data_IF_718810996880
#
_entry.id   IF_718810996880
#
_cell.length_a   1.000
_cell.length_b   1.000
_cell.length_c   1.000
_cell.angle_alpha   90.00
_cell.angle_beta   90.00
_cell.angle_gamma   90.00
#
_symmetry.space_group_name_H-M   'P 1'
#
loop_
_entity.id
_entity.type
_entity.pdbx_description
1 polymer ?
#
# COMPACT_ATOMS: atom_id res chain seq x y z
N UNK A 1 32.96 -51.16 30.90
CA UNK A 1 32.21 -51.59 30.41
C UNK A 1 30.69 -50.94 30.51
N UNK A 2 30.11 -50.31 29.80
CA UNK A 2 29.16 -49.07 30.01
C UNK A 2 27.72 -50.36 29.90
N UNK A 3 27.16 -49.81 30.93
CA UNK A 3 25.74 -48.52 30.53
C UNK A 3 24.92 -48.79 32.16
N UNK A 4 24.42 -47.72 32.62
CA UNK A 4 23.44 -47.84 33.71
C UNK A 4 22.73 -45.97 33.34
N UNK A 5 21.18 -46.30 33.14
CA UNK A 5 20.01 -45.36 33.26
C UNK A 5 20.34 -44.39 32.81
N UNK A 6 18.74 -43.88 32.43
CA UNK A 6 17.94 -42.84 32.27
C UNK A 6 18.43 -41.52 31.04
N UNK A 7 17.44 -41.72 29.94
CA UNK A 7 16.00 -40.58 29.83
C UNK A 7 15.10 -40.83 28.95
N UNK A 8 14.25 -41.01 28.69
CA UNK A 8 12.99 -40.61 28.29
C UNK A 8 13.40 -39.29 28.13
N UNK A 9 13.19 -38.82 26.69
CA UNK A 9 12.89 -37.35 26.49
C UNK A 9 11.57 -37.45 25.29
N UNK A 10 10.57 -37.44 25.85
CA UNK A 10 9.78 -37.49 25.05
C UNK A 10 9.76 -36.06 23.88
N UNK A 11 9.96 -36.63 22.37
CA UNK A 11 9.86 -35.60 21.32
C UNK A 11 8.40 -34.67 21.33
N UNK A 12 8.20 -34.03 22.10
CA UNK A 12 6.92 -33.00 21.42
C UNK A 12 7.36 -32.07 20.53
N UNK A 13 7.38 -32.71 19.23
CA UNK A 13 7.01 -32.00 18.15
C UNK A 13 6.08 -31.33 17.96
N UNK A 14 5.80 -29.99 18.80
CA UNK A 14 4.55 -29.10 18.51
C UNK A 14 4.57 -28.78 17.44
N UNK A 15 4.25 -28.95 16.49
CA UNK A 15 3.47 -28.47 15.33
C UNK A 15 2.45 -27.49 15.67
N UNK A 16 3.66 -26.31 15.96
CA UNK A 16 2.65 -25.33 15.98
C UNK A 16 2.36 -24.24 14.52
N UNK A 17 1.36 -25.28 14.15
CA UNK A 17 0.61 -24.74 12.95
C UNK A 17 -0.17 -23.11 13.19
N UNK A 18 0.80 -22.40 13.22
CA UNK A 18 0.84 -20.88 13.40
C UNK A 18 -0.24 -20.95 11.86
N UNK A 19 -1.40 -20.89 12.53
CA UNK A 19 -2.46 -20.00 11.38
C UNK A 19 -2.22 -18.78 11.68
N UNK A 20 -1.43 -17.98 10.49
CA UNK A 20 -1.12 -16.83 10.02
C UNK A 20 -2.66 -17.29 9.18
N UNK A 21 -3.58 -16.28 9.37
CA UNK A 21 -4.63 -15.70 7.83
C UNK A 21 -3.64 -14.78 7.86
N UNK A 22 -3.45 -14.61 6.74
CA UNK A 22 -2.62 -13.88 5.80
C UNK A 22 -3.68 -13.25 5.30
N UNK A 23 -4.66 -11.99 5.65
CA UNK A 23 -5.70 -11.85 4.43
C UNK A 23 -5.11 -11.37 3.60
N UNK A 24 -5.77 -12.02 2.62
CA UNK A 24 -5.21 -11.48 1.08
C UNK A 24 -6.14 -10.44 0.59
N UNK A 25 -5.55 -8.59 1.16
CA UNK A 25 -6.38 -8.09 0.24
C UNK A 25 -6.62 -7.71 -1.01
N UNK A 26 -7.49 -8.35 -1.68
CA UNK A 26 -7.96 -8.68 -2.94
C UNK A 26 -8.39 -7.64 -3.67
N UNK A 27 -9.44 -6.68 -3.03
CA UNK A 27 -10.02 -4.91 -3.62
C UNK A 27 -9.67 -4.10 -2.62
N UNK A 28 -9.45 -3.06 -3.53
CA UNK A 28 -9.26 -1.71 -3.09
C UNK A 28 -9.98 -1.52 -1.90
N UNK A 29 -11.56 -1.61 -2.08
CA UNK A 29 -12.66 -1.18 -0.89
C UNK A 29 -12.46 -1.40 0.37
N UNK A 30 -11.36 -3.16 0.33
CA UNK A 30 -11.54 -3.70 1.92
C UNK A 30 -10.16 -2.83 2.57
N UNK A 31 -9.40 -1.55 1.65
CA UNK A 31 -8.52 -0.65 2.57
C UNK A 31 -8.81 0.19 2.84
N UNK A 32 -8.82 0.67 4.48
CA UNK A 32 -9.65 1.46 5.14
C UNK A 32 -8.46 2.12 5.34
N UNK A 33 -8.17 3.84 4.91
CA UNK A 33 -7.39 4.59 5.63
C UNK A 33 -7.79 5.07 6.72
N UNK A 34 -6.76 4.91 8.09
CA UNK A 34 -7.47 6.31 8.81
C UNK A 34 -7.33 7.79 9.15
N UNK A 35 -7.50 8.51 9.67
CA UNK A 35 -8.14 9.77 9.62
C UNK A 35 -6.41 10.47 10.02
N UNK A 36 -5.74 9.54 10.87
CA UNK A 36 -4.01 10.41 10.75
C UNK A 36 -3.47 8.77 10.99
N UNK A 37 -1.68 9.42 11.03
CA UNK A 37 -0.75 8.55 10.70
C UNK A 37 -0.80 7.27 9.37
N UNK A 38 -1.19 8.38 8.51
CA UNK A 38 -1.09 7.38 6.89
C UNK A 38 0.16 6.29 6.80
N UNK A 39 -0.17 5.03 7.08
CA UNK A 39 0.86 4.63 6.51
C UNK A 39 0.97 4.02 4.62
N UNK A 40 2.58 4.46 4.14
CA UNK A 40 2.58 4.08 3.09
C UNK A 40 2.30 2.70 2.74
N UNK A 41 2.99 1.90 3.38
CA UNK A 41 3.15 0.74 2.82
C UNK A 41 1.59 0.14 3.54
N UNK A 42 1.04 0.33 4.36
CA UNK A 42 -0.26 -0.23 4.97
C UNK A 42 -1.67 0.17 4.21
N UNK A 43 -1.15 1.25 3.73
CA UNK A 43 -2.84 2.17 3.32
C UNK A 43 -2.46 2.33 1.43
N UNK A 44 -1.35 3.33 1.32
CA UNK A 44 -0.78 3.96 -0.13
C UNK A 44 -0.35 2.79 -1.08
N UNK A 45 0.47 1.92 -0.64
CA UNK A 45 1.42 1.42 -1.60
C UNK A 45 0.25 -0.07 -1.98
N UNK A 46 -0.71 -0.33 -1.12
CA UNK A 46 -2.04 -1.69 -1.61
C UNK A 46 -2.73 -0.66 -2.25
N UNK A 47 -2.82 0.41 -2.18
CA UNK A 47 -4.07 0.66 -2.88
C UNK A 47 -3.85 0.99 -4.01
N UNK A 48 -2.52 1.67 -4.05
CA UNK A 48 -1.53 2.25 -5.54
C UNK A 48 -1.73 1.33 -6.45
N UNK A 49 -1.43 0.18 -5.66
CA UNK A 49 -1.02 -1.16 -6.55
C UNK A 49 -2.03 -2.32 -7.29
N UNK A 50 -3.31 -2.14 -6.63
CA UNK A 50 -5.12 -2.46 -6.57
C UNK A 50 -5.07 -1.59 -7.92
N UNK A 51 -5.28 -0.32 -8.10
CA UNK A 51 -6.28 0.37 -8.51
C UNK A 51 -4.87 1.32 -9.81
N UNK A 52 -4.11 1.49 -9.48
CA UNK A 52 -3.37 2.55 -10.75
C UNK A 52 -1.99 1.29 -10.85
N UNK A 53 -0.81 0.49 -10.46
CA UNK A 53 0.02 -0.01 -10.70
C UNK A 53 0.16 -1.49 -11.36
N UNK A 54 -0.47 -1.15 -12.46
CA UNK A 54 -0.84 -2.11 -12.98
C UNK A 54 -0.06 -2.27 -14.23
N UNK A 55 0.06 -3.35 -15.59
CA UNK A 55 0.92 -3.52 -16.49
C UNK A 55 0.10 -2.10 -17.52
N UNK A 56 0.92 -1.34 -18.32
CA UNK A 56 0.20 -1.01 -19.32
C UNK A 56 -0.10 0.74 -18.84
N UNK A 57 -0.53 0.68 -17.25
CA UNK A 57 -0.87 1.92 -16.67
C UNK A 57 0.39 2.16 -16.03
N UNK A 58 0.74 2.11 -14.68
CA UNK A 58 1.46 2.74 -14.01
C UNK A 58 2.26 1.66 -12.81
N UNK A 59 2.40 0.59 -13.19
CA UNK A 59 2.93 -0.31 -13.08
C UNK A 59 4.54 -1.21 -13.26
N UNK A 60 4.92 -2.06 -14.02
CA UNK A 60 6.14 -1.94 -14.20
C UNK A 60 6.28 -1.62 -16.08
N UNK A 61 5.29 -1.71 -16.27
CA UNK A 61 5.82 -1.03 -18.40
C UNK A 61 4.65 0.32 -17.65
N UNK A 62 5.08 1.57 -17.51
CA UNK A 62 4.34 2.80 -17.05
C UNK A 62 4.05 3.80 -17.94
N UNK A 63 2.96 3.90 -18.12
CA UNK A 63 2.45 5.34 -18.99
C UNK A 63 2.85 6.02 -18.43
N UNK A 64 3.77 7.33 -19.42
CA UNK A 64 4.50 8.21 -18.84
C UNK A 64 5.68 8.23 -18.29
N UNK A 65 6.22 7.20 -18.30
CA UNK A 65 7.40 6.92 -17.21
C UNK A 65 7.15 6.91 -15.74
N UNK A 66 5.70 7.24 -15.48
CA UNK A 66 5.70 7.27 -13.91
C UNK A 66 4.84 5.80 -13.18
N UNK A 67 6.00 5.65 -12.54
CA UNK A 67 5.68 4.05 -11.80
C UNK A 67 5.07 4.37 -10.22
N UNK A 68 4.21 3.82 -9.84
CA UNK A 68 3.21 3.82 -8.64
C UNK A 68 3.19 2.32 -7.64
N UNK A 69 4.16 1.67 -8.41
CA UNK A 69 4.49 0.26 -7.39
C UNK A 69 5.83 0.87 -6.24
N UNK A 70 6.61 1.86 -6.52
CA UNK A 70 7.98 2.05 -5.83
C UNK A 70 7.64 3.40 -5.29
N UNK A 71 8.05 3.67 -3.64
CA UNK A 71 7.76 4.61 -3.09
C UNK A 71 8.85 5.78 -3.79
N UNK A 72 9.63 5.56 -4.21
CA UNK A 72 11.05 6.59 -4.35
C UNK A 72 11.02 7.17 -5.66
N UNK A 73 10.37 6.31 -6.59
CA UNK A 73 9.56 6.39 -7.91
C UNK A 73 8.24 7.43 -8.07
N UNK A 74 7.25 7.67 -6.97
CA UNK A 74 6.57 8.35 -6.24
C UNK A 74 6.95 9.99 -5.91
N UNK A 75 7.77 9.58 -4.66
CA UNK A 75 8.26 10.99 -4.18
C UNK A 75 9.50 11.55 -4.92
N UNK A 76 10.15 10.75 -6.27
CA UNK A 76 11.26 11.82 -6.85
C UNK A 76 10.46 12.31 -8.25
N UNK A 77 9.73 11.62 -8.29
CA UNK A 77 8.54 12.17 -9.75
C UNK A 77 7.77 14.04 -9.64
N UNK A 78 8.80 14.62 -10.49
CA UNK A 78 8.15 16.42 -9.99
C UNK A 78 6.82 16.68 -10.00
N UNK A 79 6.33 16.73 -8.92
CA UNK A 79 4.79 17.49 -9.20
C UNK A 79 3.72 16.34 -8.73
N UNK A 80 3.96 14.78 -8.83
CA UNK A 80 3.37 13.66 -8.93
C UNK A 80 2.47 13.84 -6.98
N UNK A 81 3.72 13.69 -6.50
CA UNK A 81 3.62 14.13 -4.58
C UNK A 81 4.46 15.34 -4.16
N UNK A 82 3.44 16.24 -3.55
CA UNK A 82 4.12 17.08 -2.79
C UNK A 82 3.85 17.51 -1.46
N UNK A 83 5.16 16.92 -0.62
CA UNK A 83 4.72 16.74 0.48
C UNK A 83 4.62 18.17 1.49
N UNK A 84 2.84 17.78 2.30
CA UNK A 84 2.47 18.78 2.99
C UNK A 84 1.82 19.74 2.16
N UNK A 85 1.21 19.49 1.14
CA UNK A 85 0.54 19.97 -0.38
C UNK A 85 -0.32 19.39 -1.12
N UNK A 86 -1.26 18.73 -0.46
CA UNK A 86 -2.01 17.50 -1.62
C UNK A 86 -3.07 18.38 -2.42
N UNK A 87 -3.36 20.07 -2.29
CA UNK A 87 -4.03 20.38 -3.15
C UNK A 87 -2.98 20.99 -4.77
N UNK A 88 -1.47 20.75 -4.35
CA UNK A 88 -0.30 21.22 -5.50
C UNK A 88 0.38 19.70 -6.02
N UNK A 89 -0.52 18.44 -5.28
CA UNK A 89 0.04 16.75 -5.91
C UNK A 89 -0.62 16.65 -6.80
N UNK A 90 -0.24 16.30 -8.16
CA UNK A 90 -1.00 15.75 -9.11
C UNK A 90 -1.84 14.30 -8.90
N UNK A 91 -1.26 13.55 -8.37
CA UNK A 91 -1.90 12.49 -7.81
C UNK A 91 -3.30 12.64 -6.89
N UNK A 92 -3.10 13.76 -5.86
CA UNK A 92 -4.47 13.68 -5.17
C UNK A 92 -5.62 14.61 -6.30
N UNK A 93 -5.15 15.34 -7.46
CA UNK A 93 -6.25 16.04 -8.46
C UNK A 93 -6.49 15.08 -9.58
N UNK A 94 -5.67 14.15 -9.72
CA UNK A 94 -6.24 13.21 -10.60
C UNK A 94 -7.98 12.44 -9.95
N UNK A 95 -7.01 11.86 -8.37
CA UNK A 95 -8.19 11.29 -7.31
C UNK A 95 -9.16 12.22 -7.49
N UNK A 96 -9.24 13.40 -6.95
CA UNK A 96 -10.74 14.15 -7.14
C UNK A 96 -10.74 14.76 -8.49
N UNK A 97 -10.69 13.87 -9.34
CA UNK A 97 -11.52 14.73 -10.57
C UNK A 97 -11.28 15.97 -11.15
N UNK A 98 -10.26 16.88 -10.58
CA UNK A 98 -9.64 18.26 -11.29
C UNK A 98 -9.19 17.81 -12.16
N UNK A 99 -8.50 16.88 -12.33
CA UNK A 99 -7.65 16.82 -13.68
C UNK A 99 -7.58 15.31 -14.56
N UNK A 100 -8.36 15.47 -15.94
CA UNK A 100 -8.59 14.13 -16.58
C UNK A 100 -7.77 13.11 -16.74
N UNK A 101 -8.12 11.78 -16.40
CA UNK A 101 -7.26 10.43 -16.22
C UNK A 101 -8.10 9.44 -16.96
N UNK A 102 -7.48 8.81 -17.90
CA UNK A 102 -7.96 7.02 -18.00
C UNK A 102 -8.81 6.55 -16.95
N UNK A 103 -8.66 7.00 -15.68
CA UNK A 103 -9.08 6.13 -14.22
C UNK A 103 -10.78 5.70 -13.92
N UNK A 104 -11.35 6.43 -15.43
CA UNK A 104 -12.53 6.33 -15.05
C UNK A 104 -13.10 4.04 -15.15
N UNK A 105 -12.26 3.49 -15.86
CA UNK A 105 -12.44 2.01 -15.09
C UNK A 105 -12.44 1.26 -14.23
N UNK A 106 -11.61 2.24 -13.44
CA UNK A 106 -11.26 1.62 -11.97
C UNK A 106 -11.88 3.04 -10.43
N UNK A 107 -12.93 3.81 -11.15
CA UNK A 107 -14.05 4.48 -10.26
C UNK A 107 -15.17 3.65 -9.48
N UNK A 108 -14.97 2.60 -9.63
CA UNK A 108 -16.33 2.14 -8.94
C UNK A 108 -15.34 1.45 -8.01
N UNK A 109 -13.97 1.57 -7.55
CA UNK A 109 -13.45 1.23 -6.92
C UNK A 109 -12.42 1.55 -5.94
N UNK A 110 -12.86 3.03 -6.38
CA UNK A 110 -12.64 4.14 -5.23
C UNK A 110 -13.36 5.14 -4.70
N UNK A 111 -13.00 5.19 -3.14
CA UNK A 111 -13.98 5.65 -1.66
C UNK A 111 -13.99 7.01 -1.79
N UNK A 112 -14.49 7.93 -0.78
CA UNK A 112 -14.18 9.10 -0.70
C UNK A 112 -13.80 8.72 0.24
N UNK A 113 -13.44 7.11 1.13
CA UNK A 113 -11.98 7.27 2.25
C UNK A 113 -10.73 7.09 1.95
N UNK A 114 -10.39 6.33 -0.01
CA UNK A 114 -9.13 6.45 -0.17
C UNK A 114 -8.56 7.78 -0.88
N UNK A 115 -9.98 8.60 -0.77
CA UNK A 115 -9.78 9.95 -1.55
C UNK A 115 -9.48 10.98 0.15
N UNK A 116 -10.00 10.72 0.79
CA UNK A 116 -9.39 11.15 2.00
C UNK A 116 -8.34 11.04 2.86
N UNK A 117 -8.01 9.96 2.54
CA UNK A 117 -7.00 9.06 2.77
C UNK A 117 -5.04 9.80 2.12
N UNK A 118 -5.73 9.43 1.17
CA UNK A 118 -4.36 10.30 0.11
C UNK A 118 -4.22 11.14 0.16
N UNK A 119 -5.15 12.59 0.47
CA UNK A 119 -4.45 13.69 1.05
C UNK A 119 -4.10 13.72 2.52
N UNK A 120 -4.32 13.03 2.90
CA UNK A 120 -3.89 12.77 4.47
C UNK A 120 -2.24 12.73 4.31
N UNK A 121 -2.31 11.30 3.68
CA UNK A 121 -0.84 11.09 3.32
C UNK A 121 0.09 11.82 2.89
N UNK A 122 -0.43 12.75 1.90
CA UNK A 122 0.28 14.07 1.39
C UNK A 122 0.34 14.72 2.77
N UNK A 123 -0.83 15.23 3.35
CA UNK A 123 -0.36 16.32 4.09
C UNK A 123 0.59 16.03 5.44
N UNK A 124 0.73 15.02 5.78
CA UNK A 124 1.57 14.22 6.88
C UNK A 124 2.42 14.03 6.59
N UNK A 125 3.06 14.93 4.99
CA UNK A 125 4.56 15.12 4.15
C UNK A 125 5.39 13.74 3.57
N UNK A 126 3.77 12.97 3.08
CA UNK A 126 4.37 11.26 2.18
C UNK A 126 4.95 10.84 2.34
N UNK A 127 5.33 10.22 4.10
CA UNK A 127 6.38 9.25 4.39
C UNK A 127 6.51 7.95 3.95
N UNK A 128 7.37 7.25 3.86
CA UNK A 128 7.25 5.71 3.96
C UNK A 128 6.70 4.84 5.38
N UNK A 129 7.45 5.56 6.37
CA UNK A 129 6.83 4.93 7.61
C UNK A 129 6.43 5.93 8.53
N UNK A 130 5.51 5.38 10.06
CA UNK A 130 4.62 6.02 10.59
C UNK A 130 6.28 6.37 11.61
N UNK A 131 5.84 7.38 12.15
CA UNK A 131 6.53 8.20 13.19
C UNK A 131 6.42 7.18 14.46
#
# INVERSE_FOLDING_TARGET
>A
MIRNFGFILVSIFISSAILGCESSISSPKDIIFPETNVSYTAQVEPFLNLTCAFAGCHGHTSAAGIRLNDYFAIINSPGLVVPGNADGSLLNQILEERKPHFTYFEKSNITQNHITGMRQWVLEGARLTKD
#
